data_IF_508927751414
#
_entry.id   IF_508927751414
#
_cell.length_a   1.000
_cell.length_b   1.000
_cell.length_c   1.000
_cell.angle_alpha   90.00
_cell.angle_beta   90.00
_cell.angle_gamma   90.00
#
_symmetry.space_group_name_H-M   'P 1'
#
loop_
_entity.id
_entity.type
_entity.pdbx_description
1 polymer ?
#
# COMPACT_ATOMS: atom_id res chain seq x y z
N UNK A 1 35.12 -15.65 -30.17
CA UNK A 1 33.97 -15.59 -29.73
C UNK A 1 33.51 -14.35 -28.64
N UNK A 2 33.89 -13.05 -29.10
CA UNK A 2 33.64 -11.63 -28.45
C UNK A 2 31.89 -11.08 -28.82
N UNK A 3 31.72 -11.85 -29.99
CA UNK A 3 29.81 -11.46 -30.61
C UNK A 3 28.92 -11.87 -29.34
N UNK A 4 29.05 -13.00 -28.88
CA UNK A 4 28.20 -13.29 -27.80
C UNK A 4 28.54 -12.03 -26.35
N UNK A 5 29.48 -11.59 -26.28
CA UNK A 5 29.45 -11.07 -24.64
C UNK A 5 28.61 -9.95 -25.08
N UNK A 6 28.12 -9.16 -25.74
CA UNK A 6 26.92 -7.64 -25.83
C UNK A 6 25.85 -8.55 -25.61
N UNK A 7 25.96 -10.14 -26.30
CA UNK A 7 24.30 -10.54 -25.89
C UNK A 7 23.98 -10.85 -24.61
N UNK A 8 24.92 -11.49 -23.76
CA UNK A 8 24.73 -11.88 -22.39
C UNK A 8 24.84 -10.76 -21.41
N UNK A 9 25.60 -9.49 -21.39
CA UNK A 9 25.65 -8.56 -21.00
C UNK A 9 24.11 -7.54 -21.27
N UNK A 10 23.69 -7.96 -22.66
CA UNK A 10 22.30 -7.29 -22.21
C UNK A 10 20.95 -8.46 -21.70
N UNK A 11 21.34 -9.71 -22.27
CA UNK A 11 20.41 -10.29 -21.26
C UNK A 11 20.35 -10.28 -19.62
N UNK A 12 21.72 -10.02 -18.92
CA UNK A 12 22.07 -9.70 -17.96
C UNK A 12 21.14 -8.33 -17.09
N UNK A 13 21.68 -7.34 -17.98
CA UNK A 13 20.51 -5.71 -17.33
C UNK A 13 19.04 -6.08 -17.82
N UNK A 14 18.59 -6.87 -18.85
CA UNK A 14 16.85 -7.33 -18.80
C UNK A 14 16.47 -8.35 -17.75
N UNK A 15 17.70 -8.83 -17.08
CA UNK A 15 16.99 -9.85 -16.04
C UNK A 15 16.91 -8.51 -14.65
N UNK A 16 17.73 -8.26 -14.45
CA UNK A 16 18.24 -7.44 -13.47
C UNK A 16 16.99 -6.60 -13.51
N UNK A 17 16.79 -5.76 -14.33
CA UNK A 17 15.97 -4.96 -14.94
C UNK A 17 14.56 -5.55 -14.70
N UNK A 18 14.04 -6.80 -15.22
CA UNK A 18 12.94 -7.48 -14.90
C UNK A 18 12.35 -7.81 -13.16
N UNK A 19 13.51 -8.41 -13.00
CA UNK A 19 13.93 -8.48 -11.17
C UNK A 19 13.10 -7.11 -10.46
N UNK A 20 13.89 -6.18 -10.66
CA UNK A 20 13.83 -4.76 -10.14
C UNK A 20 12.00 -4.27 -10.38
N UNK A 21 11.77 -4.57 -11.26
CA UNK A 21 10.42 -4.35 -11.48
C UNK A 21 9.28 -5.07 -10.48
N UNK A 22 10.10 -6.30 -10.29
CA UNK A 22 8.78 -7.30 -9.46
C UNK A 22 8.82 -6.79 -7.79
N UNK A 23 10.10 -6.02 -7.58
CA UNK A 23 9.99 -5.66 -6.27
C UNK A 23 9.65 -4.33 -5.55
N UNK A 24 9.23 -3.64 -6.67
CA UNK A 24 8.57 -2.08 -6.18
C UNK A 24 7.05 -2.09 -5.89
N UNK A 25 6.52 -1.26 -5.30
CA UNK A 25 5.07 -1.44 -4.85
C UNK A 25 3.90 -1.35 -5.79
N UNK A 26 3.47 -2.26 -6.07
CA UNK A 26 2.51 -2.41 -7.49
C UNK A 26 1.23 -1.59 -6.86
N UNK A 27 1.13 -0.19 -7.22
CA UNK A 27 0.19 0.56 -6.96
C UNK A 27 -1.27 0.08 -7.95
N UNK A 28 -2.32 -0.25 -7.35
CA UNK A 28 -4.00 -0.08 -7.84
C UNK A 28 -3.54 -1.71 -7.75
N UNK A 29 -3.25 -2.77 -7.17
CA UNK A 29 -3.10 -4.16 -7.12
C UNK A 29 -3.77 -4.01 -6.60
N UNK A 30 -5.01 -5.23 -6.48
CA UNK A 30 -6.11 -5.26 -4.98
C UNK A 30 -5.15 -6.59 -4.43
N UNK A 31 -5.15 -6.69 -2.81
CA UNK A 31 -5.03 -7.69 -2.12
C UNK A 31 -5.10 -8.34 -2.16
N UNK A 32 -4.31 -9.51 -2.38
CA UNK A 32 -4.55 -11.28 -2.45
C UNK A 32 -5.63 -11.39 -1.39
N UNK A 33 -6.39 -13.04 -1.17
CA UNK A 33 -7.25 -13.43 0.16
C UNK A 33 -5.89 -13.40 1.27
N UNK A 34 -4.90 -13.69 0.89
CA UNK A 34 -4.04 -13.86 2.82
C UNK A 34 -3.57 -12.37 3.14
N UNK A 35 -3.97 -11.30 2.20
CA UNK A 35 -3.87 -9.74 2.82
C UNK A 35 -5.27 -9.18 3.09
N UNK A 36 -6.16 -9.56 2.48
CA UNK A 36 -7.74 -9.12 2.80
C UNK A 36 -7.99 -9.24 4.15
N UNK A 37 -7.75 -10.13 5.36
CA UNK A 37 -7.91 -9.91 6.36
C UNK A 37 -7.10 -8.98 7.04
N UNK A 38 -6.12 -8.70 6.80
CA UNK A 38 -5.19 -7.54 7.40
C UNK A 38 -5.56 -6.34 7.21
N UNK A 39 -5.46 -6.04 5.84
CA UNK A 39 -6.12 -4.66 4.95
C UNK A 39 -7.36 -4.72 5.84
N UNK A 40 -8.59 -5.85 6.16
CA UNK A 40 -9.92 -5.43 6.62
C UNK A 40 -9.80 -4.81 7.96
N UNK A 41 -8.98 -5.56 8.72
CA UNK A 41 -8.52 -5.28 10.14
C UNK A 41 -7.80 -3.84 10.31
N UNK A 42 -7.04 -3.12 9.29
CA UNK A 42 -6.56 -2.08 9.16
C UNK A 42 -7.42 -1.12 8.97
N UNK A 43 -8.88 -0.93 7.73
CA UNK A 43 -9.71 -0.05 8.00
C UNK A 43 -10.42 0.05 9.30
N UNK A 44 -10.44 -0.91 9.48
CA UNK A 44 -11.49 -0.94 10.92
C UNK A 44 -11.10 0.02 12.29
N UNK A 45 -9.45 -0.20 12.41
CA UNK A 45 -8.66 0.68 12.97
C UNK A 45 -8.60 2.18 12.54
N UNK A 46 -8.33 2.20 11.27
CA UNK A 46 -8.23 3.51 10.93
C UNK A 46 -9.75 3.73 11.13
N UNK A 47 -11.01 3.43 10.92
CA UNK A 47 -12.67 3.92 11.46
C UNK A 47 -12.50 4.39 12.95
N UNK A 48 -11.91 3.46 13.93
CA UNK A 48 -11.68 4.15 14.88
C UNK A 48 -10.82 5.26 15.30
N UNK A 49 -10.18 5.64 14.83
CA UNK A 49 -9.49 6.63 15.25
C UNK A 49 -10.29 8.14 15.01
N UNK A 50 -11.55 8.16 14.00
CA UNK A 50 -12.39 9.37 14.29
C UNK A 50 -13.19 9.17 15.41
N UNK A 51 -13.50 10.97 15.93
CA UNK A 51 -14.31 11.06 16.85
C UNK A 51 -15.79 10.56 16.61
N UNK A 52 -16.82 10.10 17.50
CA UNK A 52 -18.24 10.31 17.46
C UNK A 52 -18.77 11.23 16.54
N UNK A 53 -18.69 12.06 16.54
CA UNK A 53 -18.83 13.14 15.62
C UNK A 53 -18.09 13.14 14.17
N UNK A 54 -17.02 12.83 14.06
CA UNK A 54 -16.62 12.75 13.03
C UNK A 54 -17.12 11.53 12.06
N UNK A 55 -17.52 10.85 12.90
CA UNK A 55 -18.00 9.35 12.04
C UNK A 55 -19.83 10.00 11.78
N UNK A 56 -20.68 10.61 12.66
CA UNK A 56 -21.70 11.09 12.95
C UNK A 56 -21.72 11.71 11.59
N UNK A 57 -20.83 12.60 11.13
CA UNK A 57 -20.76 13.33 9.50
C UNK A 57 -20.71 12.41 8.45
N UNK A 58 -20.15 11.23 8.55
CA UNK A 58 -19.40 10.08 7.19
C UNK A 58 -20.92 9.87 7.30
N UNK A 59 -21.05 9.42 5.65
CA UNK A 59 -21.79 8.87 5.06
C UNK A 59 -21.30 7.20 5.13
N UNK A 60 -22.22 6.24 6.13
CA UNK A 60 -21.86 4.69 5.96
C UNK A 60 -20.95 4.25 4.82
N UNK A 61 -21.96 4.37 3.61
CA UNK A 61 -21.28 4.05 2.25
C UNK A 61 -19.84 4.69 1.77
N UNK A 62 -19.83 5.76 2.11
CA UNK A 62 -18.28 5.84 1.68
C UNK A 62 -17.27 6.37 2.54
N UNK A 63 -17.51 5.41 3.58
CA UNK A 63 -16.97 4.86 4.34
C UNK A 63 -16.44 2.86 4.04
N UNK A 64 -17.62 2.61 3.47
CA UNK A 64 -17.23 1.61 2.82
C UNK A 64 -16.50 1.46 1.42
N UNK A 65 -16.97 2.25 0.91
CA UNK A 65 -15.68 2.84 -0.64
C UNK A 65 -14.67 3.19 -0.03
N UNK A 66 -14.16 3.84 0.86
CA UNK A 66 -12.83 4.16 1.56
C UNK A 66 -11.85 2.76 1.72
N UNK A 67 -12.70 1.87 2.67
CA UNK A 67 -12.34 0.54 2.93
C UNK A 67 -11.72 -0.04 1.60
N UNK A 68 -13.02 -0.46 0.70
CA UNK A 68 -12.64 -0.78 -0.60
C UNK A 68 -11.61 -0.39 -1.56
N UNK A 69 -11.43 1.21 -1.55
CA UNK A 69 -10.20 1.30 -2.21
C UNK A 69 -9.13 1.33 -1.56
N UNK A 70 -8.73 1.33 0.08
CA UNK A 70 -7.98 1.35 0.43
C UNK A 70 -7.33 -0.25 0.23
N UNK A 71 -8.46 -1.39 0.42
CA UNK A 71 -7.86 -2.52 0.01
C UNK A 71 -7.35 -2.65 -1.75
N UNK A 72 -8.03 -1.90 -2.77
CA UNK A 72 -8.33 -2.65 -3.94
C UNK A 72 -6.85 -1.95 -4.91
N UNK A 73 -6.96 -0.42 -3.99
CA UNK A 73 -5.59 0.51 -4.15
C UNK A 73 -4.97 0.38 -4.04
N UNK A 74 -4.55 1.07 -2.29
CA UNK A 74 -3.90 1.95 -1.46
C UNK A 74 -2.83 0.78 -0.66
N UNK A 75 -3.54 -0.24 -0.71
CA UNK A 75 -3.05 -1.43 0.38
C UNK A 75 -1.38 -1.74 0.31
N UNK A 76 -0.99 -1.90 -0.64
CA UNK A 76 0.59 -2.19 -1.16
C UNK A 76 1.35 -0.79 -0.94
N UNK A 77 0.42 0.58 -1.06
CA UNK A 77 1.21 1.46 -0.52
C UNK A 77 1.67 1.84 1.23
N UNK A 78 0.08 1.64 1.89
CA UNK A 78 0.10 1.54 3.36
C UNK A 78 0.69 0.28 4.13
N UNK A 79 0.77 -0.64 3.49
CA UNK A 79 1.65 -1.92 4.25
C UNK A 79 2.26 -1.40 4.96
N UNK A 80 3.68 -0.68 4.75
CA UNK A 80 4.82 -0.18 5.71
C UNK A 80 4.23 -0.11 6.75
N UNK A 81 3.30 1.25 6.38
CA UNK A 81 2.44 1.54 7.93
C UNK A 81 1.64 0.79 8.86
N UNK A 82 0.82 -0.62 8.08
CA UNK A 82 0.28 -1.10 9.06
C UNK A 82 0.13 -1.33 10.27
N UNK A 83 1.64 -1.17 10.62
CA UNK A 83 1.97 -1.91 12.35
C UNK A 83 1.87 -0.79 12.93
N UNK A 84 1.95 0.67 12.69
CA UNK A 84 1.91 1.85 13.13
C UNK A 84 0.38 2.15 12.83
N UNK A 85 -0.46 2.00 11.90
CA UNK A 85 -2.08 2.12 12.46
C UNK A 85 -2.53 1.04 13.04
N UNK A 86 -1.67 -0.27 13.09
CA UNK A 86 -2.78 -1.13 14.19
C UNK A 86 -1.94 -0.50 15.69
N UNK A 87 -1.12 0.21 15.98
CA UNK A 87 -0.74 0.42 17.12
C UNK A 87 -1.28 1.41 17.36
N UNK A 88 -0.98 2.90 17.33
CA UNK A 88 -1.89 3.71 17.64
C UNK A 88 -2.34 5.26 16.44
N UNK A 89 -3.77 5.54 16.25
CA UNK A 89 -4.16 7.12 15.35
C UNK A 89 -3.22 7.81 15.05
N UNK A 90 -2.43 8.23 15.91
CA UNK A 90 -0.89 9.11 15.91
C UNK A 90 0.08 8.75 15.02
N UNK A 91 0.51 7.65 15.66
CA UNK A 91 1.95 6.78 15.14
C UNK A 91 1.16 6.35 13.27
N UNK A 92 -0.16 5.77 13.19
CA UNK A 92 -0.61 5.61 11.49
C UNK A 92 -0.67 7.11 10.88
N UNK A 93 -0.73 8.11 11.47
CA UNK A 93 -0.90 9.53 10.85
C UNK A 93 0.41 9.84 10.17
N UNK A 94 1.36 9.73 11.48
CA UNK A 94 2.50 10.30 11.29
C UNK A 94 3.42 9.23 10.75
N UNK A 95 3.21 8.27 9.89
CA UNK A 95 4.07 6.84 9.08
C UNK A 95 3.54 7.68 7.75
N UNK A 96 1.78 7.89 7.74
CA UNK A 96 0.87 7.94 6.25
C UNK A 96 1.90 9.11 5.87
N UNK A 97 1.42 10.27 6.64
CA UNK A 97 2.49 11.67 5.82
C UNK A 97 3.65 11.39 6.19
N UNK A 98 4.16 10.59 6.33
CA UNK A 98 6.05 10.47 5.60
C UNK A 98 6.14 9.94 4.62
N UNK A 99 5.41 8.84 4.42
CA UNK A 99 5.45 8.33 3.19
C UNK A 99 4.85 8.71 2.30
N UNK A 100 3.48 9.67 1.95
CA UNK A 100 3.08 10.33 1.31
C UNK A 100 3.57 11.75 1.03
N UNK A 101 4.82 12.17 1.77
CA UNK A 101 5.35 13.09 1.71
C UNK A 101 5.96 14.12 0.43
N UNK A 102 5.45 14.67 -0.47
CA UNK A 102 5.87 14.84 -1.60
C UNK A 102 5.18 14.20 -2.94
N UNK A 103 3.90 13.26 -2.76
CA UNK A 103 2.85 13.01 -3.50
C UNK A 103 2.15 13.94 -3.54
N UNK A 104 1.89 15.02 -2.23
CA UNK A 104 0.59 15.98 -2.33
C UNK A 104 1.39 16.95 -1.49
#
# INVERSE_FOLDING_TARGET
MKKYGILILLIFFVSIWDFSKDNLPKFGQKVTKMEAPQCKYMCEKINNCLSEEQKKQQDPKLVQFACEILCSKQYQLFNGCSNAILTSCHAGELCIKNLTKGLF
#
